data_IF_414375822704
#
_entry.id   IF_414375822704
#
_cell.length_a   1.000
_cell.length_b   1.000
_cell.length_c   1.000
_cell.angle_alpha   90.00
_cell.angle_beta   90.00
_cell.angle_gamma   90.00
#
_symmetry.space_group_name_H-M   'P 1'
#
loop_
_entity.id
_entity.type
_entity.pdbx_description
1 polymer ?
#
# COMPACT_ATOMS: atom_id res chain seq x y z
N UNK A 1 4.02 -12.84 -4.46
CA UNK A 1 3.96 -11.38 -4.31
C UNK A 1 4.21 -10.85 -2.38
N UNK A 2 5.98 -10.88 -1.91
CA UNK A 2 6.29 -10.48 -0.97
C UNK A 2 5.53 -8.75 -0.14
N UNK A 3 5.30 -8.77 0.42
CA UNK A 3 4.16 -7.50 0.92
C UNK A 3 4.97 -7.25 1.95
N UNK A 4 5.20 -5.42 2.14
CA UNK A 4 6.18 -5.15 3.63
C UNK A 4 5.40 -3.94 3.95
N UNK A 5 5.37 -3.58 5.21
CA UNK A 5 4.73 -2.52 5.76
C UNK A 5 6.45 -1.59 6.48
N UNK A 6 6.97 -0.86 6.01
CA UNK A 6 7.65 0.03 6.90
C UNK A 6 7.28 1.58 7.31
N UNK A 7 7.24 1.70 8.56
CA UNK A 7 6.83 2.84 8.70
C UNK A 7 8.25 3.75 9.16
N UNK A 8 8.40 4.93 8.83
CA UNK A 8 8.80 6.00 7.61
C UNK A 8 8.48 7.19 8.39
N UNK A 9 9.81 7.99 9.16
CA UNK A 9 9.83 9.06 9.60
C UNK A 9 10.48 10.40 8.63
N UNK A 10 9.20 11.32 8.22
CA UNK A 10 10.09 12.10 7.20
C UNK A 10 10.38 12.99 8.27
N UNK A 11 11.82 14.13 7.99
CA UNK A 11 12.13 15.02 8.20
C UNK A 11 11.07 15.93 8.58
N UNK A 12 11.06 16.39 10.25
CA UNK A 12 10.58 17.30 10.98
C UNK A 12 8.73 16.82 10.34
N UNK A 13 8.35 15.57 10.16
CA UNK A 13 6.69 15.45 9.77
C UNK A 13 6.62 14.02 10.90
N UNK A 14 5.16 14.06 10.73
CA UNK A 14 4.58 12.67 11.21
C UNK A 14 4.70 11.31 10.87
N UNK A 15 5.12 10.46 10.96
CA UNK A 15 4.90 8.85 10.65
C UNK A 15 4.63 8.63 9.85
N UNK A 16 4.51 8.04 8.87
CA UNK A 16 4.13 7.74 7.26
C UNK A 16 4.47 5.93 7.72
N UNK A 17 3.88 5.12 6.74
CA UNK A 17 3.74 3.87 6.09
C UNK A 17 3.76 3.36 5.05
N UNK A 18 4.96 3.51 4.64
CA UNK A 18 5.57 2.63 2.90
C UNK A 18 4.55 1.33 2.72
N UNK A 19 4.34 1.32 1.97
CA UNK A 19 3.96 -0.61 1.75
C UNK A 19 4.71 -0.47 0.55
N UNK A 20 5.23 -1.66 0.33
CA UNK A 20 6.14 -2.25 -0.63
C UNK A 20 6.00 -3.84 -1.42
N UNK A 21 6.09 -3.68 -2.28
CA UNK A 21 5.78 -5.35 -2.96
C UNK A 21 6.85 -5.50 -3.70
N UNK A 22 7.36 -6.88 -3.10
CA UNK A 22 8.73 -7.21 -4.32
C UNK A 22 10.12 -6.47 -3.94
N UNK A 23 9.71 -5.49 -2.42
CA UNK A 23 10.78 -4.17 -2.52
C UNK A 23 10.66 -3.00 -3.17
N UNK A 24 9.44 -2.90 -4.00
CA UNK A 24 9.65 -1.90 -4.88
C UNK A 24 8.51 -1.19 -4.14
N UNK A 25 8.64 -0.08 -3.45
CA UNK A 25 7.59 1.29 -2.59
C UNK A 25 6.22 1.10 -3.67
N UNK A 26 4.63 0.93 -3.40
CA UNK A 26 3.59 1.24 -4.46
C UNK A 26 2.73 1.74 -3.45
N UNK A 27 2.67 2.35 -2.29
CA UNK A 27 1.89 3.30 -2.02
C UNK A 27 2.50 3.43 -0.46
N UNK A 28 1.95 5.14 -0.08
CA UNK A 28 2.31 5.86 1.46
C UNK A 28 0.90 5.69 1.81
N UNK A 29 0.65 5.46 3.09
CA UNK A 29 -0.22 6.10 3.77
C UNK A 29 0.15 6.61 5.33
N UNK A 30 -1.05 7.75 5.93
CA UNK A 30 -0.66 8.39 7.00
C UNK A 30 -0.80 7.27 8.27
N UNK A 31 -1.90 6.39 8.60
CA UNK A 31 -2.17 5.46 9.30
C UNK A 31 -2.21 4.23 9.20
N UNK A 32 -1.48 2.89 10.35
CA UNK A 32 -1.13 1.66 10.21
C UNK A 32 -2.38 1.08 9.62
N UNK A 33 -4.01 1.33 9.95
CA UNK A 33 -5.29 1.24 9.74
C UNK A 33 -5.17 1.14 8.04
N UNK A 34 -4.95 3.11 7.62
CA UNK A 34 -4.81 2.30 5.90
C UNK A 34 -4.04 1.44 5.10
N UNK A 35 -2.83 1.57 5.68
CA UNK A 35 -1.80 0.55 5.35
C UNK A 35 -2.11 -1.22 5.36
N UNK A 36 -2.54 -1.02 6.07
CA UNK A 36 -3.53 -2.51 6.45
C UNK A 36 -3.84 -3.01 5.61
N UNK A 37 -5.43 -2.00 4.91
CA UNK A 37 -5.77 -1.87 4.27
C UNK A 37 -5.86 -2.29 2.36
N UNK A 38 -4.36 -1.60 2.40
CA UNK A 38 -3.77 -1.53 1.28
C UNK A 38 -3.14 -2.91 0.77
N UNK A 39 -2.70 -3.32 2.16
CA UNK A 39 -1.70 -4.21 2.08
C UNK A 39 -2.87 -5.96 1.95
N UNK A 40 -3.80 -5.90 2.48
CA UNK A 40 -4.81 -6.97 1.82
C UNK A 40 -5.21 -6.99 1.16
N UNK A 41 -5.62 -5.71 0.30
CA UNK A 41 -6.38 -5.45 -0.83
C UNK A 41 -5.28 -5.72 -2.26
N UNK A 42 -3.72 -5.42 -1.83
CA UNK A 42 -2.63 -6.22 -2.52
C UNK A 42 -2.84 -7.86 -2.98
N UNK A 43 -2.84 -8.53 -1.28
CA UNK A 43 -3.12 -9.98 -1.29
C UNK A 43 -4.14 -10.32 -1.33
N UNK A 44 -4.83 -9.48 -2.36
CA UNK A 44 -6.45 -10.38 -3.14
C UNK A 44 -7.82 -10.21 -2.12
N UNK A 45 -7.68 -9.86 -0.88
CA UNK A 45 -8.62 -9.60 -0.23
C UNK A 45 -10.00 -8.70 -0.64
N UNK A 46 -10.82 -9.08 -0.68
CA UNK A 46 -12.11 -8.05 -0.85
C UNK A 46 -12.60 -6.81 -0.46
N UNK A 47 -11.69 -5.73 -0.50
CA UNK A 47 -11.82 -4.62 0.46
C UNK A 47 -11.92 -3.44 -0.51
N UNK A 48 -12.95 -2.96 0.36
CA UNK A 48 -13.48 -1.07 -0.37
C UNK A 48 -12.70 -0.43 -0.52
N UNK A 49 -12.05 0.49 -1.10
CA UNK A 49 -10.78 1.93 -1.07
C UNK A 49 -11.61 2.39 -2.04
N UNK A 50 -11.87 3.41 -0.97
CA UNK A 50 -13.01 4.54 -1.52
C UNK A 50 -11.90 5.67 -2.41
N UNK A 51 -10.49 5.72 -2.46
CA UNK A 51 -9.66 6.11 -3.75
C UNK A 51 -9.45 5.84 -4.86
N UNK A 52 -9.90 5.88 -6.00
CA UNK A 52 -10.54 5.35 -7.26
C UNK A 52 -9.14 5.49 -8.21
N UNK A 53 -8.21 6.37 -7.85
CA UNK A 53 -7.01 6.55 -8.39
C UNK A 53 -5.70 5.79 -7.97
N UNK A 54 -5.98 5.55 -6.62
CA UNK A 54 -5.25 4.65 -6.30
C UNK A 54 -5.46 2.81 -6.48
N UNK A 55 -6.70 2.66 -5.98
CA UNK A 55 -7.19 1.35 -6.33
C UNK A 55 -6.84 0.94 -8.04
N UNK A 56 -6.80 2.57 -9.22
CA UNK A 56 -6.27 1.69 -10.63
C UNK A 56 -5.01 1.52 -10.70
N UNK A 57 -4.49 2.09 -9.29
CA UNK A 57 -2.98 2.05 -9.18
C UNK A 57 -2.41 0.65 -8.94
N UNK A 58 -3.17 0.15 -7.71
CA UNK A 58 -3.19 -1.35 -7.46
C UNK A 58 -3.33 -2.22 -8.39
N UNK A 59 -4.44 -2.01 -8.81
CA UNK A 59 -4.47 -3.32 -9.80
C UNK A 59 -3.88 -3.22 -10.70
N UNK A 60 -3.05 -2.22 -11.78
CA UNK A 60 -2.47 -2.78 -12.25
C UNK A 60 -1.00 -3.20 -11.61
N UNK A 61 -0.52 -3.09 -10.39
CA UNK A 61 0.02 -4.05 -9.94
C UNK A 61 -0.14 -5.54 -9.64
N UNK A 62 -1.05 -5.51 -9.30
CA UNK A 62 -2.18 -6.88 -9.10
C UNK A 62 -1.69 -7.66 -10.38
N UNK A 63 -2.22 -6.80 -11.67
CA UNK A 63 -2.06 -7.62 -13.11
C UNK A 63 -0.99 -7.96 -13.23
N UNK A 64 0.25 -7.32 -12.78
CA UNK A 64 1.83 -7.14 -13.41
C UNK A 64 2.38 -8.26 -12.51
N UNK A 65 2.20 -8.52 -11.32
CA UNK A 65 2.30 -9.56 -10.16
C UNK A 65 2.04 -11.29 -10.58
N UNK A 66 0.90 -11.31 -11.26
CA UNK A 66 -0.25 -12.53 -11.60
C UNK A 66 0.89 -12.94 -12.81
#
# INVERSE_FOLDING_TARGET
>A
MKIEITHVKKYNAAWNHVISVDGTPVAIAKSARRAGLIAAYLDGAVIELHDGTLVKQLDKIKEVSR
#
